data_IF_952036350516
#
_entry.id   IF_952036350516
#
_cell.length_a   1.000
_cell.length_b   1.000
_cell.length_c   1.000
_cell.angle_alpha   90.00
_cell.angle_beta   90.00
_cell.angle_gamma   90.00
#
_symmetry.space_group_name_H-M   'P 1'
#
loop_
_entity.id
_entity.type
_entity.pdbx_description
1 polymer ?
#
# COMPACT_ATOMS: atom_id res chain seq x y z
N UNK A 1 -7.76 -14.41 44.94
CA UNK A 1 -7.20 -13.41 43.56
C UNK A 1 -5.87 -13.72 44.00
N UNK A 2 -5.04 -14.42 42.71
CA UNK A 2 -3.80 -14.57 42.48
C UNK A 2 -3.48 -12.85 42.60
N UNK A 3 -2.25 -12.92 43.62
CA UNK A 3 -0.97 -11.72 43.66
C UNK A 3 -0.30 -11.46 42.25
N UNK A 4 -0.77 -11.51 41.37
CA UNK A 4 0.12 -10.82 39.68
C UNK A 4 1.49 -10.50 40.24
N UNK A 5 2.51 -11.14 39.75
CA UNK A 5 3.61 -10.57 40.27
C UNK A 5 4.24 -9.57 39.33
N UNK A 6 5.00 -8.84 39.17
CA UNK A 6 5.38 -7.69 39.06
C UNK A 6 5.55 -7.93 37.07
N UNK A 7 6.20 -8.43 36.80
CA UNK A 7 6.55 -9.42 35.54
C UNK A 7 5.51 -9.93 35.10
N UNK A 8 4.43 -10.52 35.21
CA UNK A 8 2.85 -10.98 35.22
C UNK A 8 2.42 -9.49 34.04
N UNK A 9 2.93 -8.31 34.57
CA UNK A 9 1.89 -7.13 34.38
C UNK A 9 3.02 -6.26 33.68
N UNK A 10 4.38 -6.38 33.37
CA UNK A 10 5.27 -5.91 32.59
C UNK A 10 5.64 -6.54 31.42
N UNK A 11 4.98 -8.27 31.16
CA UNK A 11 4.78 -9.19 29.85
C UNK A 11 3.47 -8.72 29.76
N UNK A 12 2.60 -8.06 30.17
CA UNK A 12 0.82 -7.82 29.54
C UNK A 12 1.24 -6.63 29.03
N UNK A 13 1.65 -5.47 29.82
CA UNK A 13 1.96 -4.08 28.79
C UNK A 13 2.76 -4.30 27.82
N UNK A 14 3.74 -4.93 27.99
CA UNK A 14 4.58 -5.26 26.68
C UNK A 14 4.02 -5.84 25.71
N UNK A 15 3.01 -7.23 25.77
CA UNK A 15 2.04 -7.16 24.81
C UNK A 15 1.14 -6.37 24.27
N UNK A 16 0.25 -5.79 24.82
CA UNK A 16 -0.51 -5.04 24.63
C UNK A 16 0.26 -3.82 23.62
N UNK A 17 0.85 -3.15 24.29
CA UNK A 17 2.29 -2.43 23.52
C UNK A 17 2.56 -2.99 21.43
N UNK A 18 2.96 -3.92 22.05
CA UNK A 18 3.46 -4.57 20.64
C UNK A 18 1.87 -4.87 19.64
N UNK A 19 0.24 -5.37 20.50
CA UNK A 19 -0.67 -5.17 19.36
C UNK A 19 -1.60 -3.76 19.24
N UNK A 20 -1.08 -2.65 20.01
CA UNK A 20 -1.48 -1.19 19.65
C UNK A 20 -0.43 -1.01 18.40
N UNK A 21 0.80 -1.36 18.09
CA UNK A 21 2.01 -0.82 17.36
C UNK A 21 1.41 -1.33 16.00
N UNK A 22 1.15 -2.85 16.20
CA UNK A 22 0.54 -3.64 15.05
C UNK A 22 -0.81 -3.17 14.43
N UNK A 23 -1.47 -2.74 15.34
CA UNK A 23 -2.89 -2.22 14.69
C UNK A 23 -2.43 -0.75 13.96
N UNK A 24 -1.75 0.30 14.71
CA UNK A 24 -1.29 0.88 14.29
C UNK A 24 -0.85 1.27 12.92
N UNK A 25 0.32 0.17 12.81
CA UNK A 25 1.30 0.23 11.30
C UNK A 25 0.06 -0.14 10.25
N UNK A 26 -0.90 -1.42 10.43
CA UNK A 26 -1.42 -2.06 9.46
C UNK A 26 -2.56 -0.44 9.14
N UNK A 27 -3.08 0.22 10.04
CA UNK A 27 -3.81 1.00 9.51
C UNK A 27 -2.98 2.44 8.61
N UNK A 28 -2.09 2.53 8.56
CA UNK A 28 -0.69 3.42 8.13
C UNK A 28 -0.79 3.17 6.82
N UNK A 29 -0.45 1.60 6.32
CA UNK A 29 -0.10 1.53 5.23
C UNK A 29 -1.39 0.95 4.14
N UNK A 30 -2.89 0.32 5.23
CA UNK A 30 -3.83 0.16 4.42
C UNK A 30 -4.04 1.52 4.23
N UNK A 31 -4.14 2.87 4.38
CA UNK A 31 -4.24 3.86 3.64
C UNK A 31 -2.95 4.59 3.18
N UNK A 32 -1.77 4.50 3.12
CA UNK A 32 -0.85 4.28 2.41
C UNK A 32 -1.61 3.88 0.83
N UNK A 33 -1.46 2.30 0.74
CA UNK A 33 -1.69 1.32 -0.25
C UNK A 33 -3.20 1.67 -0.95
N UNK A 34 -4.37 2.43 -0.56
CA UNK A 34 -5.64 3.05 -0.66
C UNK A 34 -4.93 4.31 -1.65
N UNK A 35 -3.89 5.35 -1.35
CA UNK A 35 -3.69 6.23 -2.15
C UNK A 35 -4.02 5.56 -3.99
N UNK A 36 -2.92 4.42 -4.08
CA UNK A 36 -2.97 3.62 -5.02
C UNK A 36 -3.51 2.47 -5.66
N UNK A 37 -3.88 2.02 -4.70
CA UNK A 37 -5.31 0.82 -4.49
C UNK A 37 -6.20 1.51 -5.53
N UNK A 38 -6.47 2.39 -5.06
CA UNK A 38 -7.91 3.69 -4.62
C UNK A 38 -9.00 2.90 -3.32
N UNK A 39 -9.74 3.77 -2.64
CA UNK A 39 -10.13 3.62 -1.76
C UNK A 39 -11.87 2.92 -1.60
N UNK A 40 -11.69 2.23 -2.37
CA UNK A 40 -13.52 1.79 -2.47
C UNK A 40 -13.14 0.77 -3.27
N UNK A 41 -13.96 -0.77 -3.32
CA UNK A 41 -13.72 -2.08 -4.14
C UNK A 41 -14.09 -1.43 -5.60
N UNK A 42 -15.07 -0.97 -5.78
CA UNK A 42 -15.73 -0.34 -7.02
C UNK A 42 -14.47 0.53 -7.72
N UNK A 43 -13.19 1.23 -7.12
CA UNK A 43 -12.53 1.85 -7.74
C UNK A 43 -11.08 1.46 -8.05
N UNK A 44 -11.07 0.38 -7.28
CA UNK A 44 -9.69 -0.70 -7.22
C UNK A 44 -10.33 -1.57 -8.65
N UNK A 45 -10.96 -1.89 -8.59
CA UNK A 45 -11.76 -2.65 -9.82
C UNK A 45 -11.66 -1.76 -10.95
N UNK A 46 -12.19 -0.53 -10.92
CA UNK A 46 -12.14 0.26 -12.30
C UNK A 46 -10.64 0.38 -12.92
N UNK A 47 -9.82 0.49 -11.75
CA UNK A 47 -8.28 0.80 -11.95
C UNK A 47 -7.61 -0.63 -12.64
N UNK A 48 -8.03 -1.87 -12.10
CA UNK A 48 -7.55 -2.87 -12.65
C UNK A 48 -7.95 -2.93 -14.37
N UNK A 49 -8.99 -2.88 -14.44
CA UNK A 49 -9.64 -2.73 -15.70
C UNK A 49 -8.77 -1.80 -16.81
N UNK A 50 -9.03 -0.66 -16.31
CA UNK A 50 -7.87 0.80 -17.23
C UNK A 50 -6.67 -0.22 -17.16
N UNK A 51 -5.83 -0.57 -16.34
CA UNK A 51 -4.33 -1.29 -16.21
C UNK A 51 -4.51 -2.01 -17.47
N UNK A 52 -5.23 -3.14 -17.67
CA UNK A 52 -5.11 -4.22 -18.82
C UNK A 52 -6.03 -3.85 -20.25
N UNK A 53 -7.06 -3.01 -19.86
CA UNK A 53 -7.05 -2.58 -21.05
C UNK A 53 -5.82 -1.41 -22.17
N UNK A 54 -4.86 -1.15 -21.08
CA UNK A 54 -3.56 0.03 -21.23
C UNK A 54 -3.05 -0.85 -21.95
N UNK A 55 -2.42 -2.15 -21.04
CA UNK A 55 -1.79 -2.95 -21.53
C UNK A 55 -2.31 -3.61 -22.76
N UNK A 56 -3.40 -3.88 -23.20
CA UNK A 56 -3.82 -4.69 -24.34
C UNK A 56 -3.31 -3.78 -25.54
N UNK A 57 -3.74 -2.33 -25.28
CA UNK A 57 -3.48 -0.99 -26.51
C UNK A 57 -2.01 -1.15 -26.89
N UNK A 58 -1.47 -1.31 -25.93
CA UNK A 58 -0.06 -0.95 -25.47
C UNK A 58 0.71 -2.28 -26.39
N UNK A 59 0.43 -3.32 -26.47
CA UNK A 59 0.89 -4.72 -26.93
C UNK A 59 0.36 -4.38 -28.19
N UNK A 60 -0.58 -3.89 -28.87
CA UNK A 60 -1.22 -4.15 -30.34
C UNK A 60 -1.63 -2.51 -30.93
N UNK A 61 -0.89 -1.53 -31.06
CA UNK A 61 -1.08 -0.41 -31.20
C UNK A 61 -2.02 -0.35 -32.57
N UNK A 62 -1.45 -0.92 -33.41
CA UNK A 62 -1.65 -0.98 -34.92
C UNK A 62 -2.96 -1.73 -35.12
N UNK A 63 -3.62 -2.84 -34.32
CA UNK A 63 -4.61 -3.41 -34.03
C UNK A 63 -5.45 -3.99 -32.85
N UNK A 64 -5.40 -2.07 -32.50
CA UNK A 64 -6.01 -1.74 -31.19
C UNK A 64 -7.60 -2.46 -30.83
N UNK A 65 -8.01 -3.32 -29.92
CA UNK A 65 -9.08 -3.93 -29.73
C UNK A 65 -10.08 -2.68 -29.59
N UNK A 66 -11.31 -2.15 -30.06
CA UNK A 66 -12.53 -1.76 -29.63
C UNK A 66 -12.73 -1.16 -28.78
N UNK A 67 -12.80 -2.53 -27.89
CA UNK A 67 -13.23 -2.39 -26.46
C UNK A 67 -12.56 -1.78 -25.45
N UNK A 68 -11.14 -2.47 -25.74
CA UNK A 68 -10.32 -1.72 -24.40
C UNK A 68 -9.54 -0.13 -24.75
N UNK A 69 -9.81 0.49 -26.33
CA UNK A 69 -10.25 1.77 -26.64
C UNK A 69 -11.63 2.21 -26.26
N UNK A 70 -12.63 1.66 -26.00
CA UNK A 70 -13.49 2.23 -25.57
C UNK A 70 -13.52 2.99 -23.94
N UNK A 71 -12.90 1.89 -23.33
CA UNK A 71 -12.47 2.05 -21.76
C UNK A 71 -11.52 3.32 -21.49
N UNK A 72 -10.68 3.26 -22.23
CA UNK A 72 -9.97 4.41 -21.92
C UNK A 72 -9.94 5.61 -22.77
N UNK A 73 -10.94 5.98 -24.17
CA UNK A 73 -11.18 6.89 -24.57
C UNK A 73 -12.10 8.12 -23.24
N UNK A 74 -12.89 7.68 -23.18
CA UNK A 74 -13.28 8.97 -22.10
C UNK A 74 -11.70 9.56 -21.23
N UNK A 75 -11.12 8.98 -20.90
CA UNK A 75 -10.08 9.61 -20.13
C UNK A 75 -9.43 10.16 -20.93
N UNK A 76 -9.10 9.67 -22.02
CA UNK A 76 -8.05 10.38 -23.30
C UNK A 76 -8.63 11.72 -23.52
N UNK A 77 -9.95 11.77 -23.62
CA UNK A 77 -11.07 12.98 -24.14
C UNK A 77 -11.21 13.95 -23.09
N UNK A 78 -11.14 13.74 -21.92
CA UNK A 78 -10.74 14.50 -20.44
C UNK A 78 -9.42 15.19 -20.68
N UNK A 79 -8.56 15.15 -21.10
CA UNK A 79 -7.21 15.16 -21.27
C UNK A 79 -6.68 15.93 -22.62
N UNK A 80 -7.50 15.53 -23.68
CA UNK A 80 -6.91 16.20 -25.03
C UNK A 80 -6.00 15.55 -25.59
N UNK A 81 -5.71 13.84 -25.48
CA UNK A 81 -4.46 12.91 -25.78
C UNK A 81 -5.25 11.86 -26.38
N UNK A 82 -4.38 11.23 -27.20
CA UNK A 82 -5.11 9.81 -27.58
C UNK A 82 -4.57 9.16 -26.94
N UNK A 83 -5.54 7.88 -27.28
CA UNK A 83 -6.02 6.54 -26.55
C UNK A 83 -4.64 6.02 -26.04
N UNK A 84 -4.10 5.93 -27.12
CA UNK A 84 -1.92 5.21 -27.41
C UNK A 84 -1.83 6.39 -26.48
N UNK A 85 -1.57 7.77 -25.79
CA UNK A 85 -0.86 8.16 -24.80
C UNK A 85 -1.45 8.40 -23.54
N UNK A 86 -3.12 8.00 -23.51
CA UNK A 86 -3.75 7.93 -22.14
C UNK A 86 -3.16 6.38 -21.81
N UNK A 87 -3.20 5.24 -22.68
CA UNK A 87 -2.28 4.02 -22.06
C UNK A 87 -1.58 4.23 -21.14
N UNK A 88 -0.27 4.92 -21.79
CA UNK A 88 0.93 5.06 -21.79
C UNK A 88 0.94 5.49 -20.30
N UNK A 89 0.27 6.46 -19.97
CA UNK A 89 -0.09 7.03 -18.86
C UNK A 89 -0.45 6.06 -17.68
N UNK A 90 -1.08 5.37 -18.15
CA UNK A 90 -1.99 4.39 -16.90
C UNK A 90 -1.00 3.43 -16.81
N UNK A 91 0.14 2.56 -17.54
CA UNK A 91 1.04 1.98 -17.52
C UNK A 91 1.75 2.79 -16.69
N UNK A 92 2.40 3.73 -16.82
CA UNK A 92 3.47 4.51 -15.86
C UNK A 92 3.17 4.26 -14.63
N UNK A 93 1.44 4.81 -14.41
CA UNK A 93 1.26 4.64 -12.43
C UNK A 93 0.97 3.32 -12.37
N UNK A 94 0.65 2.26 -13.16
CA UNK A 94 0.81 0.92 -12.54
C UNK A 94 1.98 0.83 -12.04
N UNK A 95 2.76 0.72 -13.13
CA UNK A 95 4.08 0.28 -12.15
C UNK A 95 4.66 1.68 -11.22
N UNK A 96 4.54 2.58 -10.98
CA UNK A 96 4.52 2.99 -10.05
C UNK A 96 3.97 2.51 -8.43
N UNK A 97 3.04 2.09 -8.73
CA UNK A 97 2.01 1.88 -7.96
C UNK A 97 2.65 0.70 -7.25
N UNK A 98 2.61 -0.58 -7.89
CA UNK A 98 3.35 -1.71 -7.72
C UNK A 98 4.72 -1.75 -7.18
N UNK A 99 5.62 -0.40 -7.50
CA UNK A 99 6.76 -0.78 -7.07
C UNK A 99 6.64 0.21 -5.57
N UNK A 100 5.81 0.83 -5.00
CA UNK A 100 5.43 1.52 -4.13
C UNK A 100 4.34 0.75 -2.81
N UNK A 101 3.82 -0.06 -3.49
CA UNK A 101 2.77 -1.15 -2.86
C UNK A 101 4.27 -2.48 -2.16
N UNK A 102 4.50 -2.95 -3.38
CA UNK A 102 6.14 -3.53 -2.49
C UNK A 102 6.85 -3.40 -1.63
N UNK A 103 7.42 -2.02 -1.57
CA UNK A 103 8.39 -1.17 -1.21
C UNK A 103 7.34 -1.27 0.12
N UNK A 104 6.22 -1.20 0.14
CA UNK A 104 5.55 -0.83 1.92
C UNK A 104 4.96 -1.75 2.00
N UNK A 105 4.51 -3.39 1.46
CA UNK A 105 4.45 -4.85 1.85
C UNK A 105 5.90 -5.50 2.71
N UNK A 106 7.03 -4.92 1.97
CA UNK A 106 8.72 -5.17 2.39
C UNK A 106 9.10 -4.61 3.93
N UNK A 107 8.36 -3.31 3.87
CA UNK A 107 8.32 -2.42 4.88
C UNK A 107 7.54 -2.82 6.52
N UNK A 108 6.45 -3.38 5.68
CA UNK A 108 5.08 -3.92 7.02
C UNK A 108 5.60 -5.23 7.73
N UNK A 109 6.16 -6.09 6.83
CA UNK A 109 6.65 -7.30 7.14
C UNK A 109 7.95 -6.96 8.26
N UNK A 110 8.80 -6.34 7.72
CA UNK A 110 10.04 -5.73 8.68
C UNK A 110 9.91 -5.20 9.97
N UNK A 111 8.89 -4.19 9.80
CA UNK A 111 7.91 -3.62 11.37
C UNK A 111 7.15 -4.42 11.94
N UNK A 112 6.61 -5.83 11.37
CA UNK A 112 5.71 -6.59 12.07
C UNK A 112 6.57 -7.43 12.67
N UNK A 113 8.10 -8.13 11.95
CA UNK A 113 8.94 -9.21 12.93
C UNK A 113 9.79 -8.34 14.56
N UNK A 114 9.85 -6.74 13.62
CA UNK A 114 10.95 -5.85 15.05
C UNK A 114 10.07 -5.83 15.97
N UNK A 115 8.95 -5.97 16.01
CA UNK A 115 7.73 -5.76 16.70
C UNK A 115 7.68 -6.95 17.68
N UNK A 116 7.61 -8.23 17.28
CA UNK A 116 7.32 -9.37 18.13
C UNK A 116 8.47 -9.77 18.12
N UNK A 117 9.87 -9.21 17.47
CA UNK A 117 11.11 -9.64 18.61
C UNK A 117 11.02 -8.93 19.73
N UNK A 118 10.58 -7.63 19.81
CA UNK A 118 10.80 -6.56 20.99
C UNK A 118 10.97 -6.83 22.34
N UNK A 119 12.21 -7.06 22.95
CA UNK A 119 12.27 -7.78 24.24
C UNK A 119 11.71 -6.49 25.57
N UNK A 120 11.82 -5.47 25.43
CA UNK A 120 10.98 -5.00 26.48
C UNK A 120 10.13 -3.40 25.91
N UNK A 121 9.79 -2.70 26.92
CA UNK A 121 8.84 -1.19 26.13
C UNK A 121 10.19 -0.47 25.66
N UNK A 122 11.03 -0.33 26.29
CA UNK A 122 12.27 0.67 25.67
C UNK A 122 12.32 0.11 24.42
N UNK A 123 12.78 -0.83 24.08
CA UNK A 123 13.13 -1.15 22.63
C UNK A 123 12.23 -1.45 21.66
N UNK A 124 11.12 -1.60 22.02
CA UNK A 124 9.74 -1.16 20.89
C UNK A 124 9.60 0.12 21.02
N UNK A 125 9.57 0.77 21.80
CA UNK A 125 9.78 2.72 21.93
C UNK A 125 10.55 3.04 20.68
N UNK A 126 11.89 2.61 20.89
CA UNK A 126 13.00 3.41 20.14
C UNK A 126 13.22 2.63 18.48
N UNK A 127 12.31 1.08 18.15
CA UNK A 127 12.06 0.69 17.46
C UNK A 127 10.77 1.84 16.46
N UNK A 128 10.02 2.18 17.01
CA UNK A 128 8.64 2.87 16.72
C UNK A 128 9.20 4.05 16.15
N UNK A 129 10.35 4.94 17.08
CA UNK A 129 10.43 5.81 16.98
C UNK A 129 11.42 6.08 15.56
N UNK A 130 12.57 5.16 15.46
CA UNK A 130 12.96 4.57 13.92
C UNK A 130 12.18 5.12 12.70
N UNK A 131 11.16 3.72 13.00
CA UNK A 131 10.17 4.02 11.81
C UNK A 131 9.56 4.97 11.74
N UNK A 132 9.01 5.79 12.38
CA UNK A 132 8.23 7.05 12.45
C UNK A 132 9.24 8.70 11.52
N UNK A 133 10.63 8.11 12.27
CA UNK A 133 11.28 9.11 11.61
C UNK A 133 11.64 8.94 9.90
N UNK A 134 11.88 7.79 9.52
CA UNK A 134 12.33 6.94 7.95
C UNK A 134 10.64 7.73 7.41
N UNK A 135 9.66 7.34 7.95
CA UNK A 135 8.37 7.86 7.26
C UNK A 135 8.38 9.46 6.82
N UNK A 136 8.93 10.11 7.75
CA UNK A 136 8.75 11.76 7.64
C UNK A 136 9.83 11.98 6.77
N UNK A 137 10.97 11.31 6.38
CA UNK A 137 11.91 11.74 5.95
C UNK A 137 12.09 11.09 4.35
N UNK A 138 10.88 10.46 3.88
CA UNK A 138 10.53 9.88 2.40
C UNK A 138 9.69 11.09 1.85
#
# INVERSE_FOLDING_TARGET
IAQRNQEDIELELLQNAKFSALSNLRAYYDNYTHQYAGHSHQKAKSYEIQAKAAENILAAPESMNEKDAEIIEPLAKVRGITVIEMARIIEEKVEKAVKEIIKCEELEDLAKRKIEEAKSEVELQALLNDFKQRMQES
#
